data_IF_185202232625
#
_entry.id   IF_185202232625
#
_cell.length_a   1.000
_cell.length_b   1.000
_cell.length_c   1.000
_cell.angle_alpha   90.00
_cell.angle_beta   90.00
_cell.angle_gamma   90.00
#
_symmetry.space_group_name_H-M   'P 1'
#
loop_
_entity.id
_entity.type
_entity.pdbx_description
1 polymer ?
#
# COMPACT_ATOMS: atom_id res chain seq x y z
N UNK A 1 13.92 -30.53 33.01
CA UNK A 1 14.67 -29.52 32.71
C UNK A 1 14.77 -28.92 31.41
N UNK A 2 13.39 -28.90 30.49
CA UNK A 2 13.32 -29.20 29.08
C UNK A 2 11.90 -28.26 28.57
N UNK A 3 11.11 -27.99 29.75
CA UNK A 3 9.45 -27.43 29.65
C UNK A 3 9.63 -26.19 30.16
N UNK A 4 10.50 -25.69 30.29
CA UNK A 4 10.82 -23.82 30.23
C UNK A 4 11.08 -23.24 29.00
N UNK A 5 11.61 -23.94 27.68
CA UNK A 5 11.91 -23.56 26.53
C UNK A 5 10.52 -23.54 26.16
N UNK A 6 9.57 -23.75 26.13
CA UNK A 6 8.22 -23.85 25.22
C UNK A 6 7.54 -22.21 25.57
N UNK A 7 7.91 -22.10 26.78
CA UNK A 7 7.04 -20.97 27.48
C UNK A 7 7.54 -19.28 27.08
N UNK A 8 8.74 -19.14 26.72
CA UNK A 8 8.90 -18.02 25.21
C UNK A 8 7.60 -17.88 24.53
N UNK A 9 6.88 -17.35 25.05
CA UNK A 9 5.51 -16.34 24.62
C UNK A 9 6.39 -15.45 24.05
N UNK A 10 6.62 -15.28 22.31
CA UNK A 10 6.97 -14.59 22.01
C UNK A 10 6.83 -12.88 22.01
N UNK A 11 7.18 -12.65 23.03
CA UNK A 11 6.64 -10.72 23.21
C UNK A 11 5.84 -10.38 22.25
N UNK A 12 5.41 -10.29 21.59
CA UNK A 12 4.27 -9.72 20.95
C UNK A 12 4.81 -8.35 20.89
N UNK A 13 5.62 -7.47 20.88
CA UNK A 13 5.98 -6.18 20.54
C UNK A 13 4.78 -5.52 20.32
N UNK A 14 3.88 -5.02 20.65
CA UNK A 14 2.52 -4.93 20.19
C UNK A 14 2.51 -3.55 19.47
N UNK A 15 2.63 -3.79 18.13
CA UNK A 15 2.30 -2.43 17.25
C UNK A 15 0.87 -1.74 17.53
N UNK A 16 1.43 -0.76 18.26
CA UNK A 16 0.71 -0.12 19.24
C UNK A 16 -0.22 1.45 18.12
N UNK A 17 -1.07 1.78 17.77
CA UNK A 17 -1.54 3.27 17.73
C UNK A 17 -1.18 3.23 15.96
N UNK A 18 -1.19 4.72 15.05
CA UNK A 18 -1.18 4.66 13.72
C UNK A 18 -0.71 4.02 12.43
N UNK A 19 0.37 3.03 13.02
CA UNK A 19 1.13 1.89 12.65
C UNK A 19 0.08 0.84 11.87
N UNK A 20 -0.52 0.29 12.84
CA UNK A 20 -1.84 -0.64 12.86
C UNK A 20 -3.03 -0.13 12.20
N UNK A 21 -3.33 0.79 12.18
CA UNK A 21 -4.03 1.43 11.57
C UNK A 21 -3.89 1.69 9.52
N UNK A 22 -2.63 1.84 9.70
CA UNK A 22 -1.43 1.52 8.45
C UNK A 22 -1.75 0.16 7.84
N UNK A 23 -1.86 -0.48 8.67
CA UNK A 23 -1.87 -1.92 8.31
C UNK A 23 -3.12 -2.62 7.77
N UNK A 24 -4.39 -2.06 8.44
CA UNK A 24 -5.68 -2.05 8.40
C UNK A 24 -5.86 -1.76 7.15
N UNK A 25 -5.67 -0.63 6.90
CA UNK A 25 -5.70 0.00 5.38
C UNK A 25 -4.85 -0.45 4.10
N UNK A 26 -3.80 -1.64 4.13
CA UNK A 26 -3.09 -2.06 3.41
C UNK A 26 -3.97 -3.03 2.99
N UNK A 27 -4.66 -3.93 4.14
CA UNK A 27 -4.96 -5.42 4.10
C UNK A 27 -6.42 -5.28 3.85
N UNK A 28 -7.54 -4.29 4.43
CA UNK A 28 -8.83 -4.43 3.96
C UNK A 28 -9.16 -2.97 3.19
N UNK A 29 -8.89 -1.80 3.24
CA UNK A 29 -9.16 -0.70 1.92
C UNK A 29 -8.94 -1.17 0.22
N UNK A 30 -7.37 -2.03 0.59
CA UNK A 30 -7.11 -1.82 -0.76
C UNK A 30 -7.54 -2.94 -1.75
N UNK A 31 -7.59 -4.19 -0.90
CA UNK A 31 -8.60 -4.92 -1.77
C UNK A 31 -9.83 -4.82 -1.91
N UNK A 32 -10.67 -4.11 -0.78
CA UNK A 32 -11.74 -3.58 -1.34
C UNK A 32 -12.10 -2.73 -2.17
N UNK A 33 -10.99 -1.83 -2.55
CA UNK A 33 -10.92 -0.80 -3.82
C UNK A 33 -10.82 -1.45 -4.84
N UNK A 34 -9.64 -2.62 -5.06
CA UNK A 34 -9.77 -3.53 -6.26
C UNK A 34 -11.18 -3.78 -6.77
N UNK A 35 -11.71 -4.70 -5.29
CA UNK A 35 -13.15 -5.20 -6.13
C UNK A 35 -14.06 -4.06 -6.78
N UNK A 36 -14.25 -3.13 -5.79
CA UNK A 36 -15.49 -2.00 -6.48
C UNK A 36 -14.50 -1.69 -7.78
N UNK A 37 -13.63 -1.48 -8.40
CA UNK A 37 -12.73 -1.40 -9.53
C UNK A 37 -13.47 -2.54 -9.86
N UNK A 38 -13.29 -3.45 -10.04
CA UNK A 38 -13.24 -4.61 -10.54
C UNK A 38 -14.95 -4.80 -11.09
N UNK A 39 -15.71 -4.61 -10.41
CA UNK A 39 -17.09 -4.42 -10.24
C UNK A 39 -17.65 -3.62 -11.59
N UNK A 40 -16.99 -2.26 -11.69
CA UNK A 40 -17.19 -1.38 -12.33
C UNK A 40 -16.89 -1.19 -14.02
N UNK A 41 -15.40 -2.02 -13.71
CA UNK A 41 -15.06 -2.68 -15.11
C UNK A 41 -15.73 -3.91 -16.20
N UNK A 42 -16.85 -3.52 -16.37
CA UNK A 42 -17.60 -4.64 -17.38
C UNK A 42 -17.21 -4.12 -19.12
N UNK A 43 -15.67 -4.19 -19.07
CA UNK A 43 -15.62 -4.07 -20.46
C UNK A 43 -14.59 -4.72 -21.04
N UNK A 44 -14.62 -5.90 -22.04
CA UNK A 44 -13.64 -7.11 -22.87
C UNK A 44 -13.06 -6.31 -23.15
N UNK A 45 -11.73 -5.28 -22.76
CA UNK A 45 -10.54 -4.93 -23.24
C UNK A 45 -9.29 -5.90 -22.84
N UNK A 46 -8.36 -6.21 -23.59
CA UNK A 46 -7.07 -7.01 -23.19
C UNK A 46 -6.32 -6.24 -22.38
N UNK A 47 -6.25 -4.83 -22.62
CA UNK A 47 -5.58 -3.61 -21.85
C UNK A 47 -5.96 -3.49 -20.39
N UNK A 48 -7.02 -3.87 -19.97
CA UNK A 48 -8.03 -3.83 -18.64
C UNK A 48 -7.55 -5.24 -18.11
N UNK A 49 -7.68 -6.61 -18.52
CA UNK A 49 -7.48 -7.22 -18.24
C UNK A 49 -5.80 -7.27 -17.79
N UNK A 50 -5.15 -6.80 -18.38
CA UNK A 50 -4.01 -6.53 -17.53
C UNK A 50 -3.59 -5.28 -16.32
N UNK A 51 -4.36 -4.44 -16.42
CA UNK A 51 -4.78 -3.28 -15.33
C UNK A 51 -5.45 -3.92 -14.31
N UNK A 52 -6.50 -4.99 -14.05
CA UNK A 52 -6.89 -6.05 -13.04
C UNK A 52 -5.96 -6.88 -12.50
N UNK A 53 -5.13 -7.71 -13.38
CA UNK A 53 -3.57 -8.40 -12.97
C UNK A 53 -3.17 -7.55 -12.08
N UNK A 54 -2.50 -6.59 -12.74
CA UNK A 54 -1.32 -6.01 -12.10
C UNK A 54 -2.17 -5.52 -10.65
N UNK A 55 -3.13 -4.14 -10.57
CA UNK A 55 -4.07 -4.25 -9.38
C UNK A 55 -4.19 -5.14 -8.75
N UNK A 56 -4.47 -6.43 -9.23
CA UNK A 56 -4.62 -7.77 -8.56
C UNK A 56 -3.22 -7.81 -7.43
N UNK A 57 -1.98 -7.98 -8.34
CA UNK A 57 -0.60 -8.19 -7.91
C UNK A 57 -0.22 -7.55 -6.72
N UNK A 58 -0.76 -6.23 -6.99
CA UNK A 58 -0.25 -4.61 -6.26
C UNK A 58 -1.13 -5.11 -5.04
N UNK A 59 -2.33 -5.65 -5.08
CA UNK A 59 -3.21 -5.94 -3.68
C UNK A 59 -2.89 -7.00 -2.89
N UNK A 60 -2.02 -7.95 -3.47
CA UNK A 60 -1.24 -9.16 -2.65
C UNK A 60 0.16 -8.63 -2.22
N UNK A 61 0.88 -7.50 -2.70
CA UNK A 61 1.96 -7.53 -2.29
C UNK A 61 1.67 -6.09 -1.44
N UNK A 62 0.14 -5.04 -1.42
CA UNK A 62 -0.37 -4.45 -0.35
C UNK A 62 -0.57 -5.42 1.15
N UNK A 63 -0.68 -6.57 0.99
CA UNK A 63 -1.24 -7.40 2.05
C UNK A 63 0.36 -7.70 2.57
N UNK A 64 1.04 -8.33 1.87
CA UNK A 64 2.56 -8.78 2.61
C UNK A 64 3.45 -7.75 2.67
N UNK A 65 3.25 -6.41 2.46
CA UNK A 65 3.72 -5.16 3.38
C UNK A 65 3.15 -5.11 4.53
N UNK A 66 1.95 -5.72 4.48
CA UNK A 66 0.93 -4.90 5.77
C UNK A 66 1.59 -6.28 7.05
N UNK A 67 1.62 -7.28 6.15
CA UNK A 67 2.27 -8.77 7.08
C UNK A 67 3.66 -8.41 7.41
N UNK A 68 4.56 -8.04 6.72
CA UNK A 68 6.06 -7.68 7.09
C UNK A 68 6.10 -7.02 8.19
N UNK A 69 5.08 -5.80 8.32
CA UNK A 69 4.65 -4.58 9.25
C UNK A 69 4.49 -5.26 10.10
N UNK A 70 3.39 -6.09 10.45
CA UNK A 70 2.82 -6.73 11.39
C UNK A 70 3.91 -7.89 11.99
N UNK A 71 4.94 -8.30 11.24
CA UNK A 71 5.55 -8.83 11.53
C UNK A 71 6.62 -8.27 12.66
N UNK A 72 6.67 -7.06 12.38
CA UNK A 72 8.11 -6.13 12.51
C UNK A 72 9.36 -6.55 12.47
N UNK A 73 9.32 -7.33 11.10
CA UNK A 73 10.71 -7.58 10.56
C UNK A 73 11.34 -6.23 10.09
N UNK A 74 12.43 -6.46 10.21
CA UNK A 74 13.54 -5.30 9.66
C UNK A 74 13.73 -4.88 8.26
N UNK A 75 13.02 -5.36 7.60
CA UNK A 75 13.11 -5.08 6.45
C UNK A 75 11.10 -4.28 5.62
N UNK A 76 10.53 -4.51 6.89
CA UNK A 76 9.22 -3.87 6.71
C UNK A 76 8.73 -3.16 5.96
N UNK A 77 9.77 -1.57 6.92
CA UNK A 77 9.43 -0.22 6.46
C UNK A 77 10.09 -0.16 4.87
N UNK A 78 11.31 -1.04 4.64
CA UNK A 78 12.10 -0.84 3.14
C UNK A 78 10.98 -1.33 2.51
N UNK A 79 10.27 -2.40 2.47
CA UNK A 79 9.14 -3.53 1.86
C UNK A 79 8.01 -2.31 1.01
N UNK A 80 7.19 -1.60 2.37
CA UNK A 80 6.19 -0.85 2.32
C UNK A 80 6.76 0.79 2.31
N UNK A 81 8.01 0.94 1.82
CA UNK A 81 8.30 2.27 0.99
C UNK A 81 7.99 2.21 -0.67
N UNK A 82 8.76 0.45 -0.45
CA UNK A 82 8.75 -0.05 -2.16
C UNK A 82 7.63 0.16 -2.79
N UNK A 83 6.57 -0.47 -2.00
CA UNK A 83 5.01 -0.79 -2.36
C UNK A 83 4.74 0.75 -2.58
N UNK A 84 5.01 1.05 -1.81
CA UNK A 84 4.21 3.20 -2.03
C UNK A 84 4.38 3.54 -3.14
N UNK A 85 5.65 3.91 -3.44
CA UNK A 85 6.51 4.12 -4.80
C UNK A 85 5.95 3.25 -5.91
N UNK A 86 5.68 2.11 -5.68
CA UNK A 86 5.50 1.27 -6.82
C UNK A 86 3.54 1.74 -7.30
N UNK A 87 3.27 1.45 -6.19
CA UNK A 87 1.60 2.11 -5.60
C UNK A 87 1.43 3.11 -6.71
N UNK A 88 2.20 4.25 -6.40
CA UNK A 88 2.54 5.92 -6.97
C UNK A 88 2.64 5.49 -8.61
N UNK A 89 3.32 5.12 -8.60
CA UNK A 89 4.10 4.99 -10.29
C UNK A 89 3.82 4.41 -11.27
N UNK A 90 2.44 3.00 -10.49
CA UNK A 90 1.53 2.62 -11.65
C UNK A 90 0.70 3.27 -11.61
N UNK A 91 0.13 3.87 -10.60
CA UNK A 91 -1.69 5.09 -11.00
C UNK A 91 -1.01 6.32 -11.37
N UNK A 92 -0.20 6.91 -11.58
CA UNK A 92 0.62 7.67 -11.95
C UNK A 92 0.79 7.72 -13.96
N UNK A 93 1.07 6.50 -14.26
CA UNK A 93 0.91 5.17 -15.42
C UNK A 93 -0.28 5.56 -16.39
N UNK A 94 -1.38 4.67 -15.43
CA UNK A 94 -2.78 4.72 -15.70
C UNK A 94 -3.27 6.17 -15.70
N UNK A 95 -2.92 7.21 -15.09
CA UNK A 95 -3.57 8.16 -15.25
C UNK A 95 -3.16 9.19 -16.34
N UNK A 96 -1.59 8.63 -16.81
CA UNK A 96 -1.08 9.64 -17.89
C UNK A 96 -1.73 9.24 -18.75
N UNK A 97 -2.24 7.36 -19.35
CA UNK A 97 -2.75 6.98 -19.97
C UNK A 97 -4.22 7.48 -20.56
N UNK A 98 -5.21 7.97 -19.51
CA UNK A 98 -6.41 8.20 -19.16
C UNK A 98 -6.64 9.45 -20.00
N UNK A 99 -5.36 10.21 -19.60
CA UNK A 99 -5.42 11.97 -20.30
C UNK A 99 -5.08 11.63 -21.46
N UNK A 100 -4.21 10.93 -22.01
CA UNK A 100 -3.85 10.59 -23.69
C UNK A 100 -4.97 10.53 -24.27
N UNK A 101 -6.20 9.49 -23.60
CA UNK A 101 -7.94 8.74 -24.64
C UNK A 101 -8.69 9.95 -24.62
N UNK A 102 -8.42 10.46 -23.05
CA UNK A 102 -9.46 11.94 -23.11
C UNK A 102 -8.92 13.05 -24.36
N UNK A 103 -8.31 13.47 -24.78
CA UNK A 103 -7.02 14.29 -25.77
C UNK A 103 -7.76 13.16 -27.35
N UNK A 104 -6.76 12.34 -27.32
CA UNK A 104 -7.07 11.48 -28.30
C UNK A 104 -8.87 11.43 -28.74
N UNK A 105 -9.56 10.88 -28.05
CA UNK A 105 -11.07 10.81 -28.51
C UNK A 105 -11.84 11.75 -28.69
N UNK A 106 -11.38 13.10 -28.29
CA UNK A 106 -12.38 14.28 -28.53
C UNK A 106 -13.74 13.88 -27.77
N UNK A 107 -13.90 13.46 -26.56
CA UNK A 107 -14.79 13.45 -26.23
C UNK A 107 -15.88 14.41 -25.51
N UNK A 108 -16.64 15.25 -26.28
CA UNK A 108 -17.15 16.35 -25.84
C UNK A 108 -17.83 15.93 -24.62
N UNK A 109 -17.31 16.47 -23.39
CA UNK A 109 -17.35 15.97 -22.21
C UNK A 109 -18.62 17.46 -21.19
N UNK A 110 -19.65 17.24 -21.55
CA UNK A 110 -20.69 18.16 -20.97
C UNK A 110 -20.60 18.37 -19.64
N UNK A 111 -19.56 17.55 -18.43
CA UNK A 111 -19.37 17.82 -16.76
C UNK A 111 -17.51 18.09 -17.42
N UNK A 112 -16.93 18.78 -16.38
CA UNK A 112 -15.77 19.17 -15.79
C UNK A 112 -15.21 17.94 -15.73
N UNK A 113 -14.70 16.96 -15.97
CA UNK A 113 -14.01 15.26 -16.22
C UNK A 113 -12.80 15.64 -15.86
N UNK A 114 -12.25 16.94 -15.94
CA UNK A 114 -10.73 17.24 -15.65
C UNK A 114 -10.39 17.43 -14.25
N UNK A 115 -11.72 18.00 -13.58
CA UNK A 115 -11.94 17.94 -11.95
C UNK A 115 -12.03 16.68 -11.37
N UNK A 116 -13.02 15.73 -11.77
CA UNK A 116 -12.47 14.57 -11.12
C UNK A 116 -11.34 13.60 -11.57
N UNK A 117 -10.64 13.88 -12.49
CA UNK A 117 -9.62 13.25 -12.56
C UNK A 117 -8.28 14.11 -12.15
N UNK A 118 -8.37 15.36 -11.79
CA UNK A 118 -7.82 16.02 -10.66
C UNK A 118 -7.91 15.95 -8.95
N UNK A 119 -8.86 15.46 -8.52
CA UNK A 119 -9.04 15.20 -6.89
C UNK A 119 -8.63 13.77 -6.80
N UNK A 120 -9.03 12.91 -8.20
CA UNK A 120 -8.49 11.40 -8.04
C UNK A 120 -6.59 11.44 -7.93
N UNK A 121 -5.79 12.13 -8.45
CA UNK A 121 -4.92 12.16 -8.10
C UNK A 121 -4.23 12.64 -7.20
N UNK A 122 -4.71 13.72 -6.49
CA UNK A 122 -4.48 14.48 -5.11
C UNK A 122 -4.34 13.51 -4.17
N UNK A 123 -5.41 12.71 -4.00
CA UNK A 123 -5.87 11.91 -2.66
C UNK A 123 -4.79 10.84 -2.36
N UNK A 124 -4.07 10.12 -3.55
CA UNK A 124 -3.54 9.30 -3.05
C UNK A 124 -1.72 9.75 -3.05
N UNK A 125 -1.69 11.02 -3.70
CA UNK A 125 -0.41 11.88 -3.24
C UNK A 125 0.12 12.07 -2.13
N UNK A 126 -1.11 13.00 -1.60
CA UNK A 126 -1.60 13.27 0.02
C UNK A 126 -1.23 11.85 0.60
N UNK A 127 -2.05 10.87 0.75
CA UNK A 127 -1.53 9.69 1.48
C UNK A 127 -0.36 9.18 1.36
N UNK A 128 0.21 9.34 0.39
CA UNK A 128 1.50 8.44 -0.03
C UNK A 128 2.41 9.76 1.50
N UNK A 129 2.14 11.11 0.68
CA UNK A 129 3.39 11.83 1.34
C UNK A 129 3.16 11.82 3.08
N UNK A 130 1.74 11.69 3.62
CA UNK A 130 1.66 11.42 5.19
C UNK A 130 2.53 9.92 5.50
N UNK A 131 2.17 8.42 4.61
CA UNK A 131 2.88 7.80 5.31
C UNK A 131 4.01 7.31 4.89
N UNK A 132 4.57 8.27 4.08
CA UNK A 132 6.12 7.89 3.71
C UNK A 132 6.84 8.95 5.10
N UNK A 133 5.76 10.07 4.82
CA UNK A 133 6.60 10.77 6.37
C UNK A 133 6.33 10.33 7.46
N UNK A 134 5.28 9.98 7.64
CA UNK A 134 5.12 9.11 8.93
C UNK A 134 6.21 7.71 9.38
N UNK A 135 6.92 6.90 8.37
CA UNK A 135 7.48 5.70 8.60
C UNK A 135 8.98 6.38 8.30
N UNK A 136 9.26 7.65 8.24
CA UNK A 136 10.43 7.91 8.15
C UNK A 136 10.97 8.87 9.37
N UNK A 137 10.00 9.73 9.95
CA UNK A 137 10.07 10.58 11.12
C UNK A 137 9.27 10.09 12.62
N UNK A 138 8.50 9.04 12.40
CA UNK A 138 8.16 8.48 13.84
C UNK A 138 9.38 7.58 14.72
N UNK A 139 9.29 8.54 15.63
CA UNK A 139 10.45 8.09 16.29
C UNK A 139 9.83 6.30 17.21
N UNK A 140 9.03 5.95 17.02
CA UNK A 140 8.29 5.00 17.32
C UNK A 140 8.40 3.61 17.01
N UNK A 141 8.34 3.83 15.24
CA UNK A 141 8.80 3.04 14.32
C UNK A 141 10.24 2.64 14.14
N UNK A 142 11.28 3.80 14.51
CA UNK A 142 12.93 3.64 14.60
C UNK A 142 12.73 2.45 16.01
N UNK A 143 12.42 2.61 17.00
CA UNK A 143 12.67 2.22 17.93
C UNK A 143 12.38 1.12 18.31
N UNK A 144 11.04 0.85 17.46
CA UNK A 144 10.45 -0.84 17.27
C UNK A 144 11.52 -1.66 16.09
N UNK A 145 11.55 -1.05 15.45
CA UNK A 145 12.07 -1.87 14.45
C UNK A 145 14.03 -1.67 14.82
N UNK A 146 14.42 -0.57 15.33
CA UNK A 146 15.63 -0.47 16.07
C UNK A 146 16.21 -1.80 17.12
N UNK A 147 15.13 -2.20 17.71
CA UNK A 147 15.33 -2.83 19.47
C UNK A 147 15.64 -3.83 18.91
N UNK A 148 14.30 -4.66 17.80
CA UNK A 148 14.05 -5.81 17.22
C UNK A 148 15.42 -6.56 16.59
N UNK A 149 15.94 -5.43 15.51
CA UNK A 149 17.72 -5.66 14.57
C UNK A 149 18.46 -5.61 15.97
N UNK A 150 18.39 -5.37 17.13
CA UNK A 150 19.52 -5.91 17.99
C UNK A 150 19.05 -6.54 18.91
N UNK A 151 18.00 -7.61 19.25
CA UNK A 151 17.60 -8.90 19.49
C UNK A 151 17.97 -10.32 18.51
N UNK A 152 18.31 -9.71 17.42
CA UNK A 152 18.60 -10.63 16.60
C UNK A 152 20.53 -10.44 16.03
N UNK A 153 20.54 -9.97 16.29
CA UNK A 153 22.35 -9.93 16.22
C UNK A 153 22.71 -10.57 17.62
N UNK A 154 22.12 -10.60 18.89
CA UNK A 154 22.65 -11.23 19.90
C UNK A 154 22.53 -12.26 19.94
N UNK A 155 21.65 -13.64 18.83
CA UNK A 155 21.67 -14.94 18.91
C UNK A 155 22.49 -15.64 17.93
#
# INVERSE_FOLDING_TARGET
MELDRLQSKPKFKKIGGWLLGFCLILIVITPMATIINLVSAYEENALRLIEILVNAGLAVFSVYAGILLWQIRPEAVKVTKIFLIVNWALRSMFAYWDIIRLITNKVASTSPQWLDASLSAIGPMIFLAIWMAYLDRSERVKETYRLDQKDVKNI
#
